data_IF_562391934213
#
_entry.id   IF_562391934213
#
_cell.length_a   1.000
_cell.length_b   1.000
_cell.length_c   1.000
_cell.angle_alpha   90.00
_cell.angle_beta   90.00
_cell.angle_gamma   90.00
#
_symmetry.space_group_name_H-M   'P 1'
#
loop_
_entity.id
_entity.type
_entity.pdbx_description
1 polymer ?
#
# COMPACT_ATOMS: atom_id res chain seq x y z
N UNK A 1 -1.39 3.76 12.59
CA UNK A 1 -2.64 4.90 13.19
C UNK A 1 -3.60 4.35 12.35
N UNK A 2 -4.63 4.35 12.75
CA UNK A 2 -5.75 3.43 12.05
C UNK A 2 -6.86 5.13 12.13
N UNK A 3 -7.06 5.85 10.67
CA UNK A 3 -7.99 6.56 10.60
C UNK A 3 -9.76 6.04 10.61
N UNK A 4 -10.49 7.15 11.36
CA UNK A 4 -11.77 6.82 11.63
C UNK A 4 -12.44 7.58 10.80
N UNK A 5 -13.36 7.60 10.43
CA UNK A 5 -14.52 8.15 9.00
C UNK A 5 -15.41 7.85 9.32
N UNK A 6 -16.61 8.74 9.94
CA UNK A 6 -17.88 8.30 10.05
C UNK A 6 -18.77 8.98 9.09
N UNK A 7 -19.32 7.58 8.38
CA UNK A 7 -20.74 7.88 7.55
C UNK A 7 -21.88 7.60 7.79
N UNK A 8 -22.89 8.61 7.33
CA UNK A 8 -24.18 8.60 7.39
C UNK A 8 -24.76 8.08 5.96
N UNK A 9 -24.85 6.82 6.39
CA UNK A 9 -25.72 6.05 4.56
C UNK A 9 -27.47 6.60 4.57
N UNK A 10 -27.87 6.51 3.47
CA UNK A 10 -29.41 6.91 3.50
C UNK A 10 -30.16 6.47 4.65
N UNK A 11 -29.62 5.30 5.05
CA UNK A 11 -30.56 4.55 6.52
C UNK A 11 -31.06 5.68 7.66
N UNK A 12 -29.97 6.52 7.76
CA UNK A 12 -29.59 7.56 9.00
C UNK A 12 -28.66 7.11 10.06
N UNK A 13 -28.71 5.74 10.03
CA UNK A 13 -27.50 5.18 11.03
C UNK A 13 -26.01 5.49 10.78
N UNK A 14 -25.33 6.49 11.30
CA UNK A 14 -24.00 6.79 11.58
C UNK A 14 -23.21 5.12 11.52
N UNK A 15 -22.34 5.16 11.02
CA UNK A 15 -21.19 3.64 11.04
C UNK A 15 -19.68 4.29 10.93
N UNK A 16 -19.04 4.13 11.98
CA UNK A 16 -17.77 4.32 12.05
C UNK A 16 -16.73 3.32 10.94
N UNK A 17 -16.31 4.06 9.99
CA UNK A 17 -15.34 3.39 9.03
C UNK A 17 -14.01 3.39 9.70
N UNK A 18 -13.40 2.35 10.13
CA UNK A 18 -11.94 2.13 11.06
C UNK A 18 -11.33 1.91 9.67
N UNK A 19 -10.55 2.81 9.23
CA UNK A 19 -9.18 2.80 8.36
C UNK A 19 -7.91 2.64 8.40
N UNK A 20 -7.31 0.70 8.46
CA UNK A 20 -6.07 0.73 9.62
C UNK A 20 -4.77 0.76 8.93
N UNK A 21 -5.12 1.28 7.16
CA UNK A 21 -4.18 1.30 6.25
C UNK A 21 -3.71 3.24 6.27
N UNK A 22 -2.73 3.40 6.26
CA UNK A 22 -1.86 4.94 5.81
C UNK A 22 -1.56 4.63 3.72
N UNK A 23 -2.90 5.51 3.33
CA UNK A 23 -2.99 5.68 2.27
C UNK A 23 -2.52 6.98 1.27
N UNK A 24 -1.51 6.89 0.26
CA UNK A 24 -1.11 7.69 -0.54
C UNK A 24 -1.46 7.71 -2.10
N UNK A 25 -2.41 8.17 -2.69
CA UNK A 25 -2.79 7.88 -3.63
C UNK A 25 -2.19 8.66 -4.83
N UNK A 26 -1.66 7.76 -5.81
CA UNK A 26 -1.73 8.27 -7.24
C UNK A 26 -2.34 8.13 -7.90
N UNK A 27 -2.37 8.69 -9.46
CA UNK A 27 -3.04 8.50 -10.90
C UNK A 27 -2.67 7.17 -11.42
N UNK A 28 -4.01 6.14 -10.71
CA UNK A 28 -3.84 4.91 -11.04
C UNK A 28 -3.47 3.89 -10.48
N UNK A 29 -2.62 4.26 -9.19
CA UNK A 29 -2.60 3.49 -8.21
C UNK A 29 -2.14 4.00 -6.45
N UNK A 30 -1.77 3.28 -5.33
CA UNK A 30 -2.22 3.59 -4.63
C UNK A 30 -0.98 3.03 -3.43
N UNK A 31 -0.44 4.06 -2.44
CA UNK A 31 0.83 3.38 -1.50
C UNK A 31 -0.06 3.06 -0.08
N UNK A 32 0.13 2.05 0.34
CA UNK A 32 -0.48 1.53 1.58
C UNK A 32 0.45 0.92 2.63
N UNK A 33 0.57 1.20 3.90
CA UNK A 33 0.94 1.01 4.65
C UNK A 33 0.15 0.63 5.78
N UNK A 34 0.71 -1.26 6.19
CA UNK A 34 0.38 -1.51 7.32
C UNK A 34 0.93 -2.21 8.29
N UNK A 35 0.48 -1.43 9.51
CA UNK A 35 1.00 -1.72 10.94
C UNK A 35 0.22 -2.74 11.54
N UNK A 36 -0.79 -3.68 11.26
CA UNK A 36 -1.68 -3.91 12.00
C UNK A 36 -1.57 -5.88 11.52
N UNK A 37 -1.61 -6.03 10.78
CA UNK A 37 -1.96 -7.57 10.11
C UNK A 37 -0.26 -8.26 10.38
N UNK A 38 0.11 -7.77 11.52
CA UNK A 38 1.41 -8.81 11.60
C UNK A 38 1.85 -10.36 11.61
N UNK A 39 0.48 -10.69 12.50
CA UNK A 39 0.33 -12.15 12.20
C UNK A 39 0.19 -13.03 10.65
N UNK A 40 0.09 -12.02 9.49
CA UNK A 40 -0.12 -12.79 8.04
C UNK A 40 1.07 -12.07 7.63
N UNK A 41 1.36 -11.13 7.43
CA UNK A 41 2.98 -10.57 6.85
C UNK A 41 3.81 -10.79 7.59
N UNK A 42 4.04 -10.88 9.07
CA UNK A 42 4.96 -10.99 10.15
C UNK A 42 6.00 -9.99 10.18
N UNK A 43 5.24 -8.74 10.15
CA UNK A 43 5.63 -7.19 10.25
C UNK A 43 5.20 -6.22 9.52
N UNK A 44 5.32 -5.24 10.06
CA UNK A 44 4.47 -3.71 9.24
C UNK A 44 5.32 -3.73 7.51
N UNK A 45 4.42 -3.29 7.02
CA UNK A 45 4.58 -3.65 5.90
C UNK A 45 4.32 -3.02 4.52
N UNK A 46 4.87 -2.21 3.64
CA UNK A 46 4.21 -0.92 2.54
C UNK A 46 4.08 -1.43 1.37
N UNK A 47 2.89 -1.56 0.43
CA UNK A 47 2.42 -2.10 -0.58
C UNK A 47 2.01 -1.28 -1.41
N UNK A 48 2.81 -1.21 -2.31
CA UNK A 48 2.12 -0.42 -3.86
C UNK A 48 1.41 -1.22 -4.82
N UNK A 49 0.55 -0.26 -5.17
CA UNK A 49 -1.07 -1.15 -5.09
C UNK A 49 -1.13 -0.55 -6.81
N UNK A 50 -0.99 -1.44 -8.03
CA UNK A 50 -1.35 -0.98 -9.13
C UNK A 50 -3.27 -1.11 -9.53
N UNK A 51 -3.55 0.15 -10.20
CA UNK A 51 -5.21 -0.04 -10.26
C UNK A 51 -5.88 0.35 -8.86
N UNK A 52 -7.05 -0.50 -9.51
CA UNK A 52 -7.66 -0.56 -8.14
C UNK A 52 -7.57 -2.28 -7.84
N UNK A 53 -6.62 -2.09 -7.13
CA UNK A 53 -6.03 -3.93 -6.61
C UNK A 53 -5.94 -5.03 -7.49
N UNK A 54 -5.51 -4.45 -8.54
CA UNK A 54 -5.23 -5.11 -9.88
C UNK A 54 -3.50 -6.40 -9.42
N UNK A 55 -2.66 -5.34 -8.69
CA UNK A 55 -1.51 -6.57 -8.42
C UNK A 55 -1.05 -5.46 -7.07
N UNK A 56 -0.22 -6.40 -6.25
CA UNK A 56 0.44 -5.80 -5.10
C UNK A 56 2.18 -6.03 -4.91
N UNK A 57 2.69 -5.57 -5.10
CA UNK A 57 3.99 -5.14 -4.47
C UNK A 57 4.41 -4.20 -3.23
N UNK A 58 4.75 -5.80 -2.49
CA UNK A 58 4.57 -5.57 -0.91
C UNK A 58 5.48 -5.48 -0.83
N UNK A 59 6.43 -4.56 0.06
CA UNK A 59 7.95 -4.14 0.93
C UNK A 59 7.51 -4.77 2.58
N UNK A 60 8.36 -5.54 2.82
CA UNK A 60 8.54 -5.05 4.43
C UNK A 60 8.96 -4.06 4.74
N UNK A 61 8.23 -3.50 5.88
CA UNK A 61 8.79 -2.10 6.70
C UNK A 61 7.86 -1.23 6.70
N UNK A 62 8.47 0.19 7.22
CA UNK A 62 7.78 1.06 6.52
C UNK A 62 8.36 2.27 5.51
N UNK A 63 7.97 2.15 4.55
CA UNK A 63 8.22 2.94 2.76
C UNK A 63 7.86 4.07 2.73
N UNK A 64 6.94 4.48 3.68
CA UNK A 64 6.13 5.60 3.32
C UNK A 64 7.01 7.05 3.14
N UNK A 65 7.99 7.36 3.76
CA UNK A 65 8.41 8.48 3.27
C UNK A 65 9.18 8.32 2.21
N UNK A 66 9.97 7.59 1.76
CA UNK A 66 10.76 6.65 0.08
C UNK A 66 9.31 6.81 -1.12
N UNK A 67 8.54 6.43 -0.70
CA UNK A 67 6.82 6.46 -1.51
C UNK A 67 6.53 7.92 -1.79
N UNK A 68 6.18 8.66 -0.19
CA UNK A 68 5.94 10.19 -0.58
C UNK A 68 6.49 10.81 -1.64
N UNK A 69 7.59 10.62 -1.80
CA UNK A 69 9.03 11.54 -2.86
C UNK A 69 8.40 11.08 -4.24
N UNK A 70 8.08 10.07 -4.09
CA UNK A 70 7.92 9.16 -5.65
C UNK A 70 6.72 8.90 -6.06
N UNK A 71 5.83 9.07 -5.62
CA UNK A 71 4.30 9.33 -5.79
C UNK A 71 3.60 10.41 -7.20
N UNK A 72 4.44 11.78 -6.55
CA UNK A 72 4.08 12.64 -7.80
C UNK A 72 4.74 12.27 -9.24
N UNK A 73 5.96 11.67 -9.01
CA UNK A 73 6.72 11.17 -10.79
C UNK A 73 6.22 10.11 -11.22
N UNK A 74 4.86 9.22 -10.07
CA UNK A 74 4.34 8.08 -11.02
C UNK A 74 4.43 6.74 -10.54
N UNK A 75 3.92 6.05 -11.19
CA UNK A 75 3.83 4.58 -10.84
C UNK A 75 5.45 3.82 -10.90
N UNK A 76 5.73 4.13 -12.10
CA UNK A 76 7.10 3.79 -12.75
C UNK A 76 8.65 4.35 -11.99
N UNK A 77 8.05 5.23 -11.22
CA UNK A 77 9.14 6.13 -10.09
C UNK A 77 8.71 5.25 -9.31
N UNK A 78 7.52 4.70 -8.69
CA UNK A 78 7.45 3.84 -7.26
C UNK A 78 7.65 2.19 -7.59
N UNK A 79 7.57 2.00 -8.70
CA UNK A 79 7.99 0.27 -9.25
C UNK A 79 9.96 0.61 -9.65
N UNK A 80 10.56 1.58 -9.89
CA UNK A 80 11.75 1.64 -9.68
C UNK A 80 12.51 1.47 -8.11
N UNK A 81 11.65 1.91 -7.38
CA UNK A 81 12.21 2.09 -6.14
C UNK A 81 11.74 0.57 -5.62
N UNK A 82 10.48 0.04 -5.43
CA UNK A 82 10.09 -1.49 -5.42
C UNK A 82 11.10 -2.45 -5.88
N UNK A 83 11.85 -2.29 -6.94
CA UNK A 83 12.80 -3.04 -7.99
C UNK A 83 14.00 -3.20 -7.19
N UNK A 84 14.66 -1.75 -7.21
CA UNK A 84 15.62 -1.43 -6.35
C UNK A 84 15.82 -2.36 -4.85
N UNK A 85 14.38 -2.85 -4.10
CA UNK A 85 14.73 -3.12 -2.77
C UNK A 85 13.67 -4.48 -2.98
N UNK A 86 14.18 -5.48 -3.85
CA UNK A 86 13.39 -6.31 -4.11
C UNK A 86 13.79 -7.74 -3.49
N UNK A 87 14.83 -7.72 -2.61
CA UNK A 87 15.09 -8.51 -1.65
C UNK A 87 14.41 -8.22 -0.30
N UNK A 88 14.01 -7.09 -0.23
CA UNK A 88 12.82 -6.57 0.91
C UNK A 88 11.59 -7.19 1.07
N UNK A 89 11.48 -7.85 -0.25
CA UNK A 89 9.95 -8.15 -1.00
C UNK A 89 9.46 -9.20 0.00
N UNK A 90 8.22 -8.50 0.57
CA UNK A 90 7.13 -10.21 1.20
C UNK A 90 6.74 -10.84 0.44
N UNK A 91 6.95 -11.93 1.14
CA UNK A 91 6.51 -13.63 0.73
C UNK A 91 4.88 -12.98 -0.25
N UNK A 92 3.98 -12.41 0.13
CA UNK A 92 3.42 -12.28 -0.24
C UNK A 92 2.71 -11.27 -1.42
N UNK A 93 3.92 -11.03 -1.64
CA UNK A 93 4.06 -9.57 -3.00
C UNK A 93 4.12 -10.54 -3.88
N UNK A 94 3.74 -9.74 -5.30
CA UNK A 94 3.89 -10.21 -6.53
C UNK A 94 5.07 -9.97 -6.90
N UNK A 95 5.67 -11.07 -8.08
CA UNK A 95 7.26 -10.21 -8.61
C UNK A 95 6.99 -10.05 -10.04
N UNK A 96 7.64 -8.72 -9.99
CA UNK A 96 7.93 -8.59 -11.35
C UNK A 96 7.97 -9.82 -12.44
N UNK A 97 7.55 -10.04 -13.24
CA UNK A 97 8.19 -11.14 -14.17
C UNK A 97 9.71 -10.58 -14.45
N UNK A 98 10.37 -11.85 -14.08
CA UNK A 98 11.83 -11.78 -14.23
C UNK A 98 12.38 -11.79 -15.54
N UNK A 99 12.82 -10.67 -16.19
CA UNK A 99 13.15 -10.26 -17.64
C UNK A 99 14.33 -11.41 -17.75
N UNK A 100 13.81 -12.27 -18.62
CA UNK A 100 14.50 -13.25 -19.07
C UNK A 100 15.63 -12.61 -20.32
#
# INVERSE_FOLDING_TARGET
>A
MASVSTITPASGVSISLVQFNSVVEGEGFYVSHNDYDAAIYGGETTALVFGQMQAFYILNGDHRDAYSALVPAGFDACMAYFNANIELANKHSERPAQAI
#
